data_IF_224096016310
#
_entry.id   IF_224096016310
#
_cell.length_a   1.000
_cell.length_b   1.000
_cell.length_c   1.000
_cell.angle_alpha   90.00
_cell.angle_beta   90.00
_cell.angle_gamma   90.00
#
_symmetry.space_group_name_H-M   'P 1'
#
loop_
_entity.id
_entity.type
_entity.pdbx_description
1 polymer ?
#
# COMPACT_ATOMS: atom_id res chain seq x y z
N UNK A 1 -4.50 -24.28 12.81
CA UNK A 1 -4.25 -23.73 13.85
C UNK A 1 -3.61 -22.34 13.63
N UNK A 2 -3.88 -21.16 14.06
CA UNK A 2 -3.75 -19.75 13.66
C UNK A 2 -2.55 -19.85 14.84
N UNK A 3 -1.39 -20.07 14.84
CA UNK A 3 -0.34 -19.88 15.93
C UNK A 3 -0.77 -18.45 17.41
N UNK A 4 -0.48 -17.21 15.31
CA UNK A 4 -0.82 -15.92 15.93
C UNK A 4 -1.87 -15.49 16.88
N UNK A 5 -3.11 -16.11 16.72
CA UNK A 5 -4.18 -15.83 16.91
C UNK A 5 -4.37 -16.24 18.42
N UNK A 6 -3.10 -17.09 18.90
CA UNK A 6 -3.31 -17.80 20.94
C UNK A 6 -2.41 -16.73 21.27
N UNK A 7 -1.37 -15.84 20.86
CA UNK A 7 -0.33 -15.32 21.34
C UNK A 7 -1.17 -13.78 21.54
N UNK A 8 -1.99 -13.37 19.97
CA UNK A 8 -2.15 -12.19 19.92
C UNK A 8 -2.95 -11.37 21.33
N UNK A 9 -3.80 -11.72 22.16
CA UNK A 9 -4.12 -11.20 23.63
C UNK A 9 -3.23 -10.83 24.00
N UNK A 10 -1.88 -11.28 24.01
CA UNK A 10 -0.73 -11.21 24.86
C UNK A 10 0.07 -9.14 24.18
N UNK A 11 0.25 -9.65 22.97
CA UNK A 11 0.64 -9.16 22.27
C UNK A 11 -0.34 -7.42 21.99
N UNK A 12 -1.47 -7.46 22.31
CA UNK A 12 -2.07 -6.80 22.47
C UNK A 12 -1.95 -5.96 23.85
N UNK A 13 -1.62 -6.86 24.79
CA UNK A 13 -1.38 -5.35 25.89
C UNK A 13 -0.27 -4.84 26.18
N UNK A 14 0.41 -5.19 24.53
CA UNK A 14 2.03 -4.07 24.75
C UNK A 14 1.37 -2.55 23.63
N UNK A 15 1.99 -1.81 23.91
CA UNK A 15 1.65 -0.30 23.51
C UNK A 15 1.98 -0.81 21.78
N UNK A 16 1.17 -0.39 21.00
CA UNK A 16 0.88 -0.65 19.68
C UNK A 16 2.21 0.02 18.95
N UNK A 17 2.69 0.56 19.07
CA UNK A 17 3.96 1.09 18.37
C UNK A 17 5.46 0.27 19.06
N UNK A 18 5.63 -0.23 19.83
CA UNK A 18 6.41 -0.64 20.74
C UNK A 18 6.14 -2.45 20.14
N UNK A 19 4.85 -2.64 20.11
CA UNK A 19 4.91 -4.08 19.46
C UNK A 19 5.15 -4.11 18.29
N UNK A 20 4.53 -3.39 17.08
CA UNK A 20 5.84 -3.01 16.16
C UNK A 20 6.51 -3.17 16.04
N UNK A 21 7.45 -2.42 16.40
CA UNK A 21 8.88 -2.66 16.74
C UNK A 21 9.78 -3.77 17.03
N UNK A 22 9.03 -4.29 18.19
CA UNK A 22 9.91 -5.67 18.22
C UNK A 22 9.41 -6.61 17.39
N UNK A 23 7.89 -6.68 16.69
CA UNK A 23 7.77 -7.56 15.44
C UNK A 23 8.82 -7.73 14.46
N UNK A 24 9.23 -6.26 14.00
CA UNK A 24 10.23 -5.74 12.81
C UNK A 24 11.68 -6.12 12.96
N UNK A 25 11.86 -5.82 14.48
CA UNK A 25 13.50 -6.67 15.07
C UNK A 25 13.10 -8.00 15.14
N UNK A 26 11.98 -8.76 15.45
CA UNK A 26 12.21 -9.98 15.37
C UNK A 26 12.58 -10.79 14.00
N UNK A 27 11.89 -10.00 13.09
CA UNK A 27 12.00 -10.17 11.67
C UNK A 27 12.84 -10.16 10.79
N UNK A 28 13.59 -9.37 11.65
CA UNK A 28 15.02 -9.11 10.56
C UNK A 28 16.31 -9.64 11.39
N UNK A 29 16.09 -10.15 12.28
CA UNK A 29 17.21 -10.88 13.15
C UNK A 29 17.12 -12.59 12.77
N UNK A 30 15.69 -12.78 12.17
CA UNK A 30 15.33 -13.97 12.49
C UNK A 30 14.61 -14.59 11.41
N UNK A 31 15.02 -14.26 9.83
CA UNK A 31 14.64 -14.26 8.56
C UNK A 31 14.09 -15.32 8.32
N UNK A 32 15.21 -17.00 8.97
CA UNK A 32 14.89 -18.17 8.99
C UNK A 32 13.83 -18.35 9.44
N UNK A 33 13.17 -17.84 10.40
CA UNK A 33 12.20 -17.89 11.05
C UNK A 33 10.75 -17.70 10.00
N UNK A 34 10.85 -16.84 10.07
CA UNK A 34 9.73 -16.25 8.91
C UNK A 34 9.62 -17.62 7.67
N UNK A 35 10.43 -18.00 7.21
CA UNK A 35 10.81 -19.00 6.08
C UNK A 35 10.03 -20.50 6.60
N UNK A 36 10.41 -21.10 8.01
CA UNK A 36 10.13 -21.89 8.71
C UNK A 36 8.20 -21.89 8.88
N UNK A 37 7.56 -20.25 9.51
CA UNK A 37 6.28 -20.17 9.11
C UNK A 37 5.57 -19.93 8.29
N UNK A 38 6.44 -19.98 6.65
CA UNK A 38 6.27 -20.01 5.73
C UNK A 38 5.06 -21.14 5.17
N UNK A 39 4.17 -21.08 4.64
CA UNK A 39 3.56 -22.35 4.03
C UNK A 39 3.08 -21.79 2.60
N UNK A 40 3.74 -21.07 2.37
CA UNK A 40 2.94 -20.15 1.14
C UNK A 40 2.78 -21.27 -0.07
N UNK A 41 2.10 -21.26 -0.78
CA UNK A 41 1.71 -22.31 -1.98
C UNK A 41 1.83 -21.67 -3.23
N UNK A 42 1.84 -21.66 -4.32
CA UNK A 42 1.65 -21.27 -5.91
C UNK A 42 0.12 -21.71 -6.18
N UNK A 43 -0.56 -20.57 -6.91
CA UNK A 43 -1.86 -20.60 -7.48
C UNK A 43 -1.63 -20.23 -8.57
N UNK A 44 -1.52 -20.60 -9.91
CA UNK A 44 -1.15 -20.16 -11.35
C UNK A 44 -2.36 -19.27 -11.49
N UNK A 45 -3.42 -19.45 -11.29
CA UNK A 45 -4.48 -18.63 -11.74
C UNK A 45 -4.51 -17.36 -10.98
N UNK A 46 -3.67 -16.93 -10.14
CA UNK A 46 -3.67 -15.76 -9.16
C UNK A 46 -2.41 -15.24 -10.14
N UNK A 47 -1.72 -15.83 -10.84
CA UNK A 47 -0.51 -15.00 -11.86
C UNK A 47 -0.71 -13.50 -12.41
N UNK A 48 -0.51 -12.50 -12.19
CA UNK A 48 -1.02 -11.48 -12.83
C UNK A 48 0.19 -10.98 -13.63
N UNK A 49 0.04 -9.84 -14.79
CA UNK A 49 1.24 -9.24 -15.18
C UNK A 49 0.64 -7.58 -15.46
N UNK A 50 1.81 -6.91 -14.78
CA UNK A 50 1.18 -5.46 -14.91
C UNK A 50 2.82 -4.71 -15.27
N UNK A 51 2.55 -3.60 -16.00
CA UNK A 51 3.75 -2.83 -16.22
C UNK A 51 5.28 -3.38 -16.78
N UNK A 52 4.75 -4.76 -17.01
CA UNK A 52 6.24 -5.92 -17.61
C UNK A 52 6.67 -6.26 -16.87
N UNK A 53 5.98 -6.33 -15.33
CA UNK A 53 6.39 -6.84 -14.13
C UNK A 53 5.18 -8.28 -13.84
N UNK A 54 6.06 -9.44 -13.45
CA UNK A 54 5.39 -10.52 -12.79
C UNK A 54 5.12 -10.97 -11.67
N UNK A 55 3.56 -10.99 -11.29
CA UNK A 55 3.17 -11.15 -9.85
C UNK A 55 2.77 -12.66 -10.26
N UNK A 56 3.50 -13.24 -8.63
CA UNK A 56 3.04 -14.76 -8.50
C UNK A 56 1.76 -14.93 -8.03
N UNK A 57 1.20 -13.51 -7.04
CA UNK A 57 -0.09 -13.50 -6.54
C UNK A 57 -0.78 -12.01 -6.41
N UNK A 58 -1.99 -11.65 -6.10
CA UNK A 58 -2.02 -10.24 -6.31
C UNK A 58 -2.31 -9.18 -5.08
N UNK A 59 -2.06 -10.29 -4.26
CA UNK A 59 -1.38 -10.06 -2.68
C UNK A 59 -0.60 -9.11 -2.16
N UNK A 60 -0.70 -8.10 -1.65
CA UNK A 60 0.63 -7.18 -1.30
C UNK A 60 0.55 -6.62 0.27
N UNK A 61 1.57 -6.29 0.68
CA UNK A 61 2.05 -5.59 2.00
C UNK A 61 2.06 -3.95 1.79
N UNK A 62 0.88 -3.37 1.87
CA UNK A 62 0.87 -1.96 1.68
C UNK A 62 2.56 -0.85 2.37
N UNK A 63 2.40 -0.21 2.20
CA UNK A 63 3.41 0.76 2.51
C UNK A 63 2.81 1.00 4.31
N UNK A 64 3.72 1.62 4.98
CA UNK A 64 3.82 2.01 6.17
C UNK A 64 4.38 0.78 7.26
N UNK A 65 4.05 -0.69 6.77
CA UNK A 65 4.41 -2.12 7.77
C UNK A 65 5.73 -1.80 7.77
N UNK A 66 6.77 -1.58 6.60
CA UNK A 66 8.27 -1.22 6.61
C UNK A 66 8.68 -0.18 6.13
N UNK A 67 8.62 0.77 7.04
CA UNK A 67 9.03 2.17 6.46
C UNK A 67 10.74 2.66 6.19
N UNK A 68 11.57 1.57 6.36
CA UNK A 68 12.79 1.25 5.96
C UNK A 68 13.59 -0.02 5.37
N UNK A 69 13.04 -0.37 4.68
CA UNK A 69 13.25 -1.53 4.21
C UNK A 69 14.30 -3.02 4.48
N UNK A 70 13.51 -2.98 5.83
CA UNK A 70 14.62 -3.93 6.82
C UNK A 70 13.64 -5.06 6.47
N UNK A 71 12.64 -5.42 6.54
CA UNK A 71 12.08 -6.97 6.75
C UNK A 71 11.29 -7.59 5.14
N UNK A 72 11.85 -7.07 4.05
CA UNK A 72 11.25 -7.16 2.87
C UNK A 72 11.21 -9.06 2.60
N UNK A 73 12.02 -9.30 2.76
CA UNK A 73 12.48 -10.76 2.47
C UNK A 73 11.27 -11.45 2.77
N UNK A 74 11.42 -10.92 4.56
CA UNK A 74 10.33 -11.93 5.95
C UNK A 74 8.89 -11.49 4.86
N UNK A 75 8.98 -10.54 4.53
CA UNK A 75 7.76 -10.42 4.47
C UNK A 75 6.95 -11.01 2.93
N UNK A 76 8.20 -11.31 2.03
CA UNK A 76 7.95 -12.48 0.85
C UNK A 76 7.91 -13.95 1.83
N UNK A 77 8.02 -14.22 2.38
CA UNK A 77 8.46 -15.82 2.97
C UNK A 77 6.79 -15.81 3.91
N UNK A 78 6.23 -14.87 3.94
CA UNK A 78 4.73 -14.81 4.44
C UNK A 78 3.33 -14.81 3.02
N UNK A 79 4.18 -15.19 1.99
CA UNK A 79 3.45 -15.42 0.54
C UNK A 79 3.21 -14.44 -0.39
N UNK A 80 3.07 -13.07 -0.03
CA UNK A 80 2.71 -11.68 -0.50
C UNK A 80 3.37 -12.13 -1.84
N UNK A 81 3.35 -11.51 -3.24
CA UNK A 81 3.20 -10.99 -4.14
C UNK A 81 4.04 -10.06 -4.46
N UNK A 82 3.80 -9.02 -3.84
CA UNK A 82 4.44 -7.64 -3.78
C UNK A 82 4.79 -7.31 -2.42
N UNK A 83 6.00 -6.73 -2.02
CA UNK A 83 5.97 -5.78 -1.06
C UNK A 83 6.19 -3.91 -1.15
N UNK A 84 5.20 -2.95 -0.37
CA UNK A 84 5.55 -1.67 -0.81
C UNK A 84 6.00 -1.04 0.55
N UNK A 85 7.36 -0.92 0.32
CA UNK A 85 8.30 -0.59 1.55
C UNK A 85 7.96 1.20 1.47
N UNK A 86 8.26 1.73 2.63
CA UNK A 86 8.32 3.37 2.77
C UNK A 86 6.76 3.62 3.98
N UNK A 87 6.68 4.94 3.89
CA UNK A 87 6.78 5.74 3.16
C UNK A 87 8.51 6.55 3.76
N UNK A 88 9.26 6.43 2.36
CA UNK A 88 10.52 6.94 3.03
C UNK A 88 10.80 8.56 2.64
N UNK A 89 11.13 9.61 3.12
CA UNK A 89 11.77 10.59 2.99
C UNK A 89 13.13 10.88 2.17
N UNK A 90 13.64 12.10 1.72
CA UNK A 90 14.93 12.86 2.06
C UNK A 90 15.87 12.50 2.98
N UNK A 91 15.36 13.37 3.90
CA UNK A 91 16.24 13.26 5.20
C UNK A 91 15.29 12.27 6.76
N UNK A 92 15.90 11.77 7.42
CA UNK A 92 15.29 11.25 8.33
C UNK A 92 14.47 12.18 9.16
N UNK A 93 13.28 11.74 9.08
CA UNK A 93 12.03 12.63 10.54
C UNK A 93 11.63 11.39 11.57
N UNK A 94 11.42 12.51 12.49
CA UNK A 94 10.99 11.43 13.85
C UNK A 94 9.60 11.09 13.86
N UNK A 95 8.73 11.60 13.00
CA UNK A 95 7.28 11.96 12.89
C UNK A 95 6.91 12.77 14.37
N UNK A 96 5.18 12.10 14.44
CA UNK A 96 4.40 13.25 15.03
C UNK A 96 4.97 12.65 16.54
N UNK A 97 4.35 13.36 17.53
CA UNK A 97 4.40 12.70 19.43
C UNK A 97 3.41 11.75 19.06
N UNK A 98 3.94 10.78 20.21
CA UNK A 98 3.62 9.79 20.85
C UNK A 98 2.67 9.83 21.94
N UNK A 99 1.54 9.02 22.35
CA UNK A 99 1.21 8.12 21.52
C UNK A 99 0.42 8.23 20.41
N UNK A 100 0.79 7.96 19.03
CA UNK A 100 0.32 8.24 17.79
C UNK A 100 -0.01 6.84 16.45
N UNK A 101 -0.47 5.45 17.56
CA UNK A 101 -1.09 4.29 17.05
C UNK A 101 -1.84 4.32 18.02
N UNK A 102 -3.18 4.21 17.50
CA UNK A 102 -4.36 3.47 18.37
C UNK A 102 -4.95 1.94 17.99
N UNK A 103 -5.22 0.92 18.51
CA UNK A 103 -6.18 -0.04 18.26
C UNK A 103 -7.12 -0.03 18.58
N UNK A 104 -8.45 0.26 17.66
CA UNK A 104 -10.03 -0.38 18.07
C UNK A 104 -9.98 -1.81 17.81
N UNK A 105 -10.35 -2.53 18.80
CA UNK A 105 -10.07 -3.91 18.78
C UNK A 105 -11.42 -4.22 18.42
N UNK A 106 -12.80 -3.65 18.97
CA UNK A 106 -14.09 -3.87 18.54
C UNK A 106 -14.38 -4.03 17.49
N UNK A 107 -13.70 -2.95 16.36
CA UNK A 107 -13.87 -2.17 15.25
C UNK A 107 -12.68 -3.45 14.00
N UNK A 108 -12.03 -4.02 14.84
CA UNK A 108 -10.71 -4.75 13.89
C UNK A 108 -9.76 -3.54 12.90
N UNK A 109 -10.10 -2.14 13.61
CA UNK A 109 -9.51 -1.15 12.82
C UNK A 109 -8.35 -0.15 13.58
N UNK A 110 -7.65 0.66 13.15
CA UNK A 110 -6.08 1.10 13.37
C UNK A 110 -6.34 2.71 13.19
N UNK A 111 -6.41 3.64 14.37
CA UNK A 111 -6.47 5.01 13.97
C UNK A 111 -4.33 5.21 14.12
N UNK A 112 -4.07 5.77 12.99
CA UNK A 112 -2.49 6.32 13.05
C UNK A 112 -2.70 8.27 12.74
N UNK A 113 -1.44 8.63 13.60
CA UNK A 113 -0.86 10.10 13.51
C UNK A 113 0.60 9.79 13.13
N UNK A 114 1.07 9.08 12.57
CA UNK A 114 2.49 9.09 12.80
C UNK A 114 3.56 9.68 11.44
N UNK A 115 2.93 10.49 10.75
CA UNK A 115 3.72 11.67 9.85
C UNK A 115 5.24 11.31 9.31
N UNK A 116 5.04 9.95 9.08
CA UNK A 116 6.21 9.45 8.17
C UNK A 116 7.55 9.59 8.61
N UNK A 117 7.22 8.84 10.03
CA UNK A 117 8.70 8.99 10.66
C UNK A 117 9.49 7.72 10.23
N UNK A 118 10.49 7.83 9.51
CA UNK A 118 11.31 7.01 8.66
C UNK A 118 12.95 7.11 9.41
N UNK A 119 13.86 6.57 8.74
CA UNK A 119 15.25 6.62 8.73
C UNK A 119 16.01 7.60 7.51
N UNK A 120 15.14 7.72 6.88
CA UNK A 120 15.87 8.70 5.54
C UNK A 120 16.08 7.68 4.31
N UNK A 121 16.37 8.38 3.02
CA UNK A 121 16.36 7.92 1.67
C UNK A 121 17.94 6.69 1.65
N UNK A 122 18.87 7.46 2.38
CA UNK A 122 20.06 6.82 2.42
C UNK A 122 19.89 5.25 3.21
N UNK A 123 19.66 5.71 4.22
CA UNK A 123 19.33 4.03 5.21
C UNK A 123 18.51 3.18 4.46
N UNK A 124 17.20 3.95 3.63
CA UNK A 124 16.16 3.20 2.77
C UNK A 124 17.04 2.34 1.82
N UNK A 125 18.06 3.26 0.82
CA UNK A 125 18.50 2.78 0.13
C UNK A 125 19.61 1.46 0.18
N UNK A 126 20.48 1.99 1.46
CA UNK A 126 21.32 0.77 2.13
C UNK A 126 20.74 -0.52 2.26
N UNK A 127 19.20 -0.45 2.96
CA UNK A 127 18.58 -2.01 3.36
C UNK A 127 18.00 -2.53 1.86
N UNK A 128 17.67 -1.58 0.83
CA UNK A 128 17.09 -2.15 -0.30
C UNK A 128 18.22 -2.79 -1.04
N UNK A 129 19.45 -2.25 -1.61
CA UNK A 129 20.52 -2.57 -2.08
C UNK A 129 21.26 -4.29 -1.60
N UNK A 130 20.64 -4.17 -0.30
CA UNK A 130 21.07 -5.58 0.22
C UNK A 130 20.23 -6.70 -0.07
N UNK A 131 18.99 -6.48 -0.68
CA UNK A 131 17.88 -7.79 -0.50
C UNK A 131 18.19 -7.97 -1.85
N UNK A 132 18.50 -9.97 -1.66
CA UNK A 132 18.58 -10.46 -2.73
C UNK A 132 17.24 -11.35 -3.33
N UNK A 133 16.52 -11.11 -3.92
CA UNK A 133 15.06 -11.07 -4.57
C UNK A 133 15.35 -11.95 -5.90
N UNK A 134 14.50 -13.23 -6.15
CA UNK A 134 13.93 -13.50 -7.47
C UNK A 134 13.46 -12.76 -8.12
N UNK A 135 13.05 -13.04 -9.80
CA UNK A 135 12.47 -12.09 -10.65
C UNK A 135 10.72 -12.00 -10.53
N UNK A 136 9.79 -12.87 -9.03
CA UNK A 136 8.66 -12.82 -9.07
C UNK A 136 8.53 -12.12 -7.69
N UNK A 137 9.67 -11.19 -7.01
CA UNK A 137 9.48 -10.68 -5.82
C UNK A 137 9.60 -9.33 -6.46
N UNK A 138 8.35 -8.34 -6.11
CA UNK A 138 8.08 -7.69 -6.77
C UNK A 138 8.57 -6.10 -5.31
N UNK A 139 9.33 -5.24 -5.38
CA UNK A 139 9.20 -4.26 -4.41
C UNK A 139 8.67 -3.13 -5.16
N UNK A 140 8.07 -2.74 -4.15
CA UNK A 140 6.91 -0.92 -4.79
C UNK A 140 8.23 0.12 -3.52
N UNK A 141 9.00 1.34 -3.84
CA UNK A 141 9.21 1.92 -3.42
C UNK A 141 7.84 3.15 -3.00
N UNK A 142 7.74 3.28 -1.72
CA UNK A 142 6.50 4.60 -1.14
C UNK A 142 7.23 5.52 -0.97
N UNK A 143 7.40 6.82 -1.98
CA UNK A 143 8.03 7.93 -1.55
C UNK A 143 6.99 9.20 -0.94
N UNK A 144 7.94 10.32 -0.19
CA UNK A 144 6.82 11.25 0.15
C UNK A 144 7.80 11.97 0.56
N UNK A 145 7.44 13.52 1.26
CA UNK A 145 8.15 15.15 1.34
C UNK A 145 8.41 15.04 2.68
N UNK A 146 9.51 15.41 2.95
CA UNK A 146 9.83 15.91 4.43
C UNK A 146 8.89 16.84 4.70
N UNK A 147 8.59 17.03 6.66
CA UNK A 147 7.33 17.68 7.11
C UNK A 147 7.83 19.31 6.31
N UNK A 148 8.48 19.77 6.68
CA UNK A 148 8.88 21.00 6.74
C UNK A 148 9.77 21.54 5.03
N UNK A 149 9.52 20.70 4.04
CA UNK A 149 9.87 20.89 2.82
C UNK A 149 8.86 21.88 2.29
N UNK A 150 9.11 23.36 1.84
CA UNK A 150 8.07 24.07 0.96
C UNK A 150 7.67 23.65 -0.10
N UNK A 151 8.70 23.49 -1.19
CA UNK A 151 8.60 22.51 -2.45
C UNK A 151 8.40 21.16 -2.13
N UNK A 152 7.10 21.09 -2.37
CA UNK A 152 6.86 18.97 -2.13
C UNK A 152 7.69 18.51 -3.21
N UNK A 153 7.69 19.14 -4.46
CA UNK A 153 8.04 18.41 -5.66
C UNK A 153 9.45 18.19 -5.63
N UNK A 154 10.60 19.54 -5.53
CA UNK A 154 11.48 18.73 -4.74
C UNK A 154 12.10 17.47 -4.29
N UNK A 155 11.72 16.88 -3.28
CA UNK A 155 11.61 16.00 -2.46
C UNK A 155 11.34 15.00 -2.96
N UNK A 156 10.35 14.56 -4.24
CA UNK A 156 9.75 13.49 -4.85
C UNK A 156 10.72 13.28 -6.08
N UNK A 157 11.36 14.13 -6.74
CA UNK A 157 11.85 14.14 -7.90
C UNK A 157 13.41 13.57 -7.57
N UNK A 158 14.01 14.40 -6.02
CA UNK A 158 15.44 13.71 -5.66
C UNK A 158 14.82 11.84 -5.53
N UNK A 159 13.28 11.86 -4.60
CA UNK A 159 13.71 10.35 -4.26
C UNK A 159 13.67 9.21 -5.74
N UNK A 160 12.67 10.45 -6.77
CA UNK A 160 12.41 9.48 -7.75
C UNK A 160 13.62 9.06 -8.75
N UNK A 161 14.77 10.18 -8.39
CA UNK A 161 15.95 9.38 -9.44
C UNK A 161 16.80 8.58 -8.41
N UNK A 162 17.05 9.01 -7.08
CA UNK A 162 17.55 7.84 -6.33
C UNK A 162 17.02 6.42 -6.31
N UNK A 163 15.50 6.58 -6.54
CA UNK A 163 15.03 4.88 -6.36
C UNK A 163 14.82 4.50 -7.93
N UNK A 164 14.61 5.34 -8.81
CA UNK A 164 14.16 4.61 -10.36
C UNK A 164 14.98 3.77 -10.97
N UNK A 165 16.07 3.32 -10.55
CA UNK A 165 16.73 2.21 -11.20
C UNK A 165 16.80 0.95 -9.87
N UNK A 166 16.05 1.64 -8.57
CA UNK A 166 16.57 0.38 -7.56
C UNK A 166 15.21 -0.25 -7.36
N UNK A 167 13.65 0.27 -7.78
CA UNK A 167 12.20 0.05 -7.35
C UNK A 167 12.19 -1.12 -8.82
N UNK A 168 11.08 -1.98 -8.34
CA UNK A 168 10.13 -2.36 -9.47
C UNK A 168 9.47 -1.57 -9.73
N UNK A 169 8.45 -0.41 -8.89
CA UNK A 169 7.65 0.16 -9.30
C UNK A 169 7.99 1.35 -7.94
N UNK A 170 7.42 2.72 -7.89
CA UNK A 170 7.57 3.77 -7.31
C UNK A 170 5.95 4.20 -6.94
N UNK A 171 6.02 4.83 -5.55
CA UNK A 171 4.56 4.96 -5.23
C UNK A 171 4.95 6.75 -4.47
N UNK A 172 4.54 7.69 -5.80
CA UNK A 172 3.96 8.88 -5.17
C UNK A 172 2.89 8.98 -4.29
N UNK A 173 3.28 9.63 -2.62
CA UNK A 173 2.51 8.82 -1.41
C UNK A 173 2.10 10.53 -1.07
N UNK A 174 0.91 11.35 -1.93
CA UNK A 174 0.10 12.49 -1.44
C UNK A 174 -1.01 12.26 -0.57
N UNK A 175 -1.04 11.05 -0.18
CA UNK A 175 -2.28 11.29 0.74
C UNK A 175 -1.99 10.68 2.04
N UNK A 176 -1.09 11.16 2.96
CA UNK A 176 -1.31 11.42 4.41
C UNK A 176 -2.09 12.26 4.77
N UNK A 177 -3.34 11.79 5.53
CA UNK A 177 -4.05 13.09 6.50
C UNK A 177 -2.71 13.40 7.99
N UNK A 178 -1.28 12.70 7.93
CA UNK A 178 -0.41 13.01 9.24
C UNK A 178 0.45 14.53 8.86
N UNK A 179 0.23 14.92 7.66
CA UNK A 179 1.40 15.73 6.99
C UNK A 179 0.46 16.92 6.61
N UNK A 180 1.38 17.84 7.05
CA UNK A 180 0.68 19.08 6.96
C UNK A 180 0.63 19.59 5.53
N UNK A 181 -0.38 20.23 4.71
CA UNK A 181 -0.77 20.58 3.31
C UNK A 181 -0.34 19.71 2.28
N UNK A 182 -0.07 18.45 2.75
CA UNK A 182 0.08 17.20 2.14
C UNK A 182 -0.68 16.78 1.21
N UNK A 183 -2.07 16.50 1.73
CA UNK A 183 -3.37 16.67 1.03
C UNK A 183 -3.48 17.65 -0.39
N UNK A 184 -3.46 18.95 -0.20
CA UNK A 184 -3.72 20.11 -0.87
C UNK A 184 -3.14 19.83 -2.27
N UNK A 185 -2.38 18.90 -2.58
CA UNK A 185 -1.34 18.35 -3.61
C UNK A 185 -2.69 17.21 -4.45
N UNK A 186 -3.51 17.12 -3.66
CA UNK A 186 -4.82 16.61 -4.42
C UNK A 186 -5.70 17.66 -4.98
N UNK A 187 -5.56 18.77 -4.91
CA UNK A 187 -6.63 19.62 -5.91
C UNK A 187 -5.95 19.75 -7.01
N UNK A 188 -6.70 19.93 -7.87
CA UNK A 188 -6.70 20.17 -9.44
C UNK A 188 -5.37 20.36 -9.69
N UNK A 189 -5.77 22.02 -9.79
CA UNK A 189 -4.42 22.68 -10.28
C UNK A 189 -3.04 21.98 -9.69
N UNK A 190 -2.75 22.14 -7.94
CA UNK A 190 -1.56 21.74 -7.39
C UNK A 190 -1.27 20.46 -7.93
N UNK A 191 -2.29 19.36 -8.27
CA UNK A 191 -2.24 17.81 -8.90
C UNK A 191 -1.56 18.09 -10.52
N UNK A 192 -1.84 19.00 -11.10
CA UNK A 192 -1.76 18.70 -12.67
C UNK A 192 0.16 19.30 -12.45
N UNK A 193 0.45 20.28 -12.22
CA UNK A 193 1.68 21.12 -11.66
C UNK A 193 2.31 20.24 -11.33
N UNK A 194 2.21 19.28 -10.09
CA UNK A 194 3.23 18.04 -9.71
C UNK A 194 3.30 17.69 -10.46
N UNK A 195 2.19 16.66 -11.03
CA UNK A 195 2.72 15.39 -11.47
C UNK A 195 3.25 15.64 -13.42
N UNK A 196 3.12 17.04 -13.42
CA UNK A 196 3.78 16.91 -15.08
C UNK A 196 5.59 17.39 -14.31
N UNK A 197 5.72 18.09 -13.76
CA UNK A 197 7.37 18.10 -13.00
C UNK A 197 7.59 16.47 -12.56
N UNK A 198 6.78 15.76 -12.09
CA UNK A 198 7.21 14.12 -11.86
C UNK A 198 7.30 13.06 -13.39
N UNK A 199 6.37 13.80 -13.87
CA UNK A 199 6.34 13.09 -15.44
C UNK A 199 7.52 13.45 -16.45
N UNK A 200 7.92 14.80 -16.06
CA UNK A 200 9.18 15.14 -16.98
C UNK A 200 10.82 14.48 -16.02
N UNK A 201 10.19 14.74 -14.91
CA UNK A 201 11.49 13.59 -14.42
C UNK A 201 11.45 12.34 -15.15
N UNK A 202 10.18 11.48 -14.90
CA UNK A 202 10.64 10.37 -15.08
C UNK A 202 11.04 9.93 -16.66
N UNK A 203 10.49 10.51 -17.68
CA UNK A 203 11.36 10.96 -19.23
C UNK A 203 12.53 11.24 -19.16
N UNK A 204 12.74 11.95 -18.54
CA UNK A 204 14.28 12.56 -18.16
C UNK A 204 15.20 11.00 -18.29
N UNK A 205 14.72 10.50 -16.93
CA UNK A 205 15.46 8.68 -16.45
C UNK A 205 15.25 7.97 -17.20
N UNK A 206 14.17 8.09 -18.00
CA UNK A 206 14.04 6.90 -19.27
C UNK A 206 15.14 6.87 -19.90
N UNK A 207 15.55 8.07 -20.56
CA UNK A 207 16.37 8.42 -21.80
C UNK A 207 17.94 7.71 -21.10
N UNK A 208 18.29 7.89 -19.92
CA UNK A 208 19.68 7.47 -19.47
C UNK A 208 19.49 5.79 -18.28
N UNK A 209 18.09 5.50 -18.18
CA UNK A 209 18.01 4.16 -17.83
C UNK A 209 17.47 3.13 -18.24
N UNK A 210 18.42 1.56 -18.22
CA UNK A 210 17.38 0.78 -19.08
C UNK A 210 16.21 0.23 -18.91
N UNK A 211 15.69 0.52 -17.64
CA UNK A 211 14.50 0.29 -16.71
C UNK A 211 13.41 1.29 -17.22
N UNK A 212 12.56 0.37 -16.96
CA UNK A 212 11.15 1.87 -16.92
C UNK A 212 10.25 1.05 -16.11
N UNK A 213 10.41 2.53 -14.92
CA UNK A 213 10.40 2.01 -13.73
C UNK A 213 8.76 2.37 -13.40
N UNK A 214 7.80 1.81 -13.63
CA UNK A 214 6.18 2.74 -13.45
C UNK A 214 6.25 3.16 -12.00
N UNK A 215 5.21 4.52 -12.26
CA UNK A 215 4.88 5.62 -11.33
C UNK A 215 3.54 5.31 -10.96
N UNK A 216 3.29 5.06 -9.49
CA UNK A 216 1.98 4.83 -9.33
C UNK A 216 1.81 6.46 -8.21
N UNK A 217 0.27 6.58 -8.19
CA UNK A 217 -0.51 8.14 -7.51
C UNK A 217 -0.73 6.96 -6.16
N UNK A 218 -1.16 7.42 -5.33
CA UNK A 218 -1.57 7.07 -4.08
C UNK A 218 -2.68 8.45 -3.20
N UNK A 219 -3.79 7.81 -3.33
CA UNK A 219 -4.80 9.05 -3.15
C UNK A 219 -5.75 8.68 -1.80
N UNK A 220 -6.05 9.25 -1.70
CA UNK A 220 -7.06 9.61 -0.18
C UNK A 220 -8.00 9.10 -0.11
N UNK A 221 -8.88 8.84 0.57
CA UNK A 221 -10.33 8.07 -0.01
C UNK A 221 -11.35 9.53 0.30
N UNK A 222 -11.13 10.26 1.25
CA UNK A 222 -11.86 11.51 1.85
C UNK A 222 -12.14 12.28 0.34
N UNK A 223 -12.22 11.63 -0.84
CA UNK A 223 -12.36 12.88 -2.53
C UNK A 223 -14.03 12.69 -2.50
N UNK A 224 -14.39 14.04 -2.76
CA UNK A 224 -15.33 14.24 -3.66
C UNK A 224 -15.78 14.04 -5.04
N UNK A 225 -17.16 13.17 -5.47
CA UNK A 225 -16.62 13.09 -7.14
C UNK A 225 -15.93 13.74 -7.91
N UNK A 226 -16.53 15.11 -7.97
CA UNK A 226 -15.64 15.75 -8.86
C UNK A 226 -13.95 16.24 -8.68
N UNK A 227 -13.56 15.87 -7.60
CA UNK A 227 -12.22 15.57 -7.42
C UNK A 227 -11.51 14.52 -8.09
N UNK A 228 -12.32 13.48 -7.61
CA UNK A 228 -12.08 11.79 -8.37
C UNK A 228 -11.98 12.30 -10.01
N UNK A 229 -12.76 12.60 -10.58
CA UNK A 229 -12.82 13.08 -11.97
C UNK A 229 -11.92 13.72 -12.72
N UNK A 230 -11.59 14.64 -11.92
CA UNK A 230 -10.17 15.63 -12.09
C UNK A 230 -8.66 14.80 -11.90
N UNK A 231 -8.71 14.01 -10.50
CA UNK A 231 -7.59 13.46 -10.79
C UNK A 231 -7.33 12.19 -11.33
N UNK A 232 -8.43 11.44 -12.31
CA UNK A 232 -8.65 10.32 -12.94
C UNK A 232 -8.13 11.15 -14.60
N UNK A 233 -8.71 12.02 -14.66
CA UNK A 233 -8.12 13.03 -15.94
C UNK A 233 -6.64 13.27 -15.91
N UNK A 234 -6.23 14.04 -14.80
CA UNK A 234 -4.97 14.52 -14.66
C UNK A 234 -3.75 13.24 -14.52
N UNK A 235 -4.37 11.94 -13.85
CA UNK A 235 -3.24 10.92 -13.56
C UNK A 235 -3.18 10.42 -15.43
N UNK A 236 -4.13 10.31 -16.44
CA UNK A 236 -4.32 9.92 -18.18
C UNK A 236 -3.15 10.61 -18.52
N UNK A 237 -3.55 12.22 -18.55
CA UNK A 237 -2.90 13.42 -18.94
C UNK A 237 -1.68 13.40 -18.51
N UNK A 238 -1.05 13.12 -17.69
CA UNK A 238 0.51 12.96 -17.14
C UNK A 238 0.95 11.74 -17.30
N UNK A 239 0.53 10.76 -18.22
CA UNK A 239 0.84 9.20 -18.28
C UNK A 239 1.66 9.04 -17.16
N UNK A 240 0.72 8.88 -15.71
CA UNK A 240 0.79 7.91 -14.58
C UNK A 240 0.69 6.62 -14.64
N UNK A 241 1.42 5.75 -14.23
CA UNK A 241 0.83 4.60 -14.67
C UNK A 241 -0.16 3.50 -13.87
N UNK A 242 -0.48 4.07 -12.77
CA UNK A 242 -1.54 3.18 -11.53
C UNK A 242 -1.63 4.07 -10.76
N UNK A 243 -2.98 4.01 -9.91
CA UNK A 243 -3.24 4.37 -9.08
C UNK A 243 -3.38 3.53 -7.74
N UNK A 244 -2.84 3.95 -6.65
CA UNK A 244 -3.50 3.21 -5.34
C UNK A 244 -4.20 3.85 -4.32
N UNK A 245 -5.96 2.88 -4.55
CA UNK A 245 -6.67 3.11 -3.81
C UNK A 245 -7.01 2.61 -2.53
N UNK A 246 -7.01 3.04 -1.09
CA UNK A 246 -6.81 4.36 -0.74
C UNK A 246 -5.29 4.41 0.53
N UNK A 247 -5.62 5.39 0.93
CA UNK A 247 -4.74 5.62 1.97
C UNK A 247 -5.76 5.57 3.11
N UNK A 248 -5.59 5.49 4.61
CA UNK A 248 -6.62 5.99 5.52
C UNK A 248 -7.75 6.95 5.53
N UNK A 249 -8.70 6.76 6.33
CA UNK A 249 -9.82 8.19 6.22
C UNK A 249 -9.78 8.42 7.12
N UNK A 250 -10.16 9.99 7.57
CA UNK A 250 -10.49 11.25 8.61
C UNK A 250 -11.83 10.99 8.83
N UNK A 251 -12.80 10.33 8.50
CA UNK A 251 -13.98 10.30 8.69
C UNK A 251 -14.25 9.17 9.77
N UNK A 252 -14.98 9.21 10.64
CA UNK A 252 -15.79 9.30 11.62
C UNK A 252 -17.18 8.61 11.72
N UNK A 253 -17.73 8.97 10.95
CA UNK A 253 -19.19 8.04 10.35
C UNK A 253 -19.22 7.16 9.87
N UNK A 254 -18.52 6.24 10.64
CA UNK A 254 -18.48 4.42 10.08
C UNK A 254 -19.05 3.71 10.99
N UNK A 255 -19.86 4.23 12.08
CA UNK A 255 -20.37 2.99 13.15
C UNK A 255 -19.41 2.68 14.36
N UNK A 256 -18.22 3.35 14.78
CA UNK A 256 -17.59 2.86 15.67
C UNK A 256 -17.71 2.57 17.23
N UNK A 257 -17.23 1.51 17.17
CA UNK A 257 -17.48 0.95 18.99
C UNK A 257 -16.61 1.56 19.80
N UNK A 258 -14.75 1.49 19.24
CA UNK A 258 -14.23 1.51 20.14
C UNK A 258 -14.25 2.86 20.56
N UNK A 259 -13.99 2.78 22.58
CA UNK A 259 -13.60 4.34 22.75
C UNK A 259 -12.85 5.49 22.50
N UNK A 260 -11.62 4.41 21.39
CA UNK A 260 -10.69 5.38 20.85
C UNK A 260 -11.22 6.01 19.52
N UNK A 261 -12.25 5.97 18.65
CA UNK A 261 -12.79 6.05 17.69
C UNK A 261 -12.92 7.91 17.73
N UNK A 262 -12.99 8.20 18.71
CA UNK A 262 -12.29 9.71 18.59
C UNK A 262 -10.93 10.34 18.56
N UNK A 263 -9.68 9.49 18.27
CA UNK A 263 -8.55 9.43 18.42
C UNK A 263 -8.01 10.67 17.12
N UNK A 264 -7.55 11.38 16.63
CA UNK A 264 -6.80 12.31 15.41
C UNK A 264 -6.02 11.24 14.98
N UNK A 265 -6.48 11.36 13.27
CA UNK A 265 -5.40 10.73 12.91
C UNK A 265 -6.31 9.99 11.32
N UNK A 266 -5.34 8.87 10.61
CA UNK A 266 -6.04 8.53 9.91
C UNK A 266 -6.53 7.00 9.98
N UNK A 267 -7.60 6.91 9.72
CA UNK A 267 -8.31 5.16 10.04
C UNK A 267 -8.21 4.22 9.08
N UNK A 268 -7.90 2.87 9.51
CA UNK A 268 -7.54 1.96 8.83
C UNK A 268 -8.43 0.60 8.81
N UNK A 269 -8.61 -0.28 8.63
CA UNK A 269 -9.22 -1.65 8.57
C UNK A 269 -10.15 -1.75 8.26
N UNK A 270 -11.54 -2.67 9.09
CA UNK A 270 -12.63 -2.55 8.50
C UNK A 270 -13.46 -2.47 8.42
N UNK A 271 -13.69 -0.97 9.11
CA UNK A 271 -14.46 0.36 8.58
C UNK A 271 -14.43 1.15 7.12
N UNK A 272 -13.31 0.99 7.05
CA UNK A 272 -12.82 1.69 5.54
C UNK A 272 -13.25 1.03 4.25
N UNK A 273 -14.15 -0.68 4.39
CA UNK A 273 -13.90 -1.16 3.55
C UNK A 273 -15.13 -1.05 2.21
N UNK A 274 -16.28 -0.35 2.37
CA UNK A 274 -17.10 0.03 1.34
C UNK A 274 -16.76 1.48 1.20
N UNK A 275 -16.41 2.59 1.98
CA UNK A 275 -15.75 3.63 1.54
C UNK A 275 -14.87 3.27 0.37
N UNK A 276 -13.85 2.78 0.83
CA UNK A 276 -12.91 2.48 -0.37
C UNK A 276 -12.97 1.38 -1.50
N UNK A 277 -13.88 0.94 -1.55
CA UNK A 277 -14.53 -0.26 -2.63
C UNK A 277 -15.02 0.84 -3.59
N UNK A 278 -16.08 2.10 -3.04
CA UNK A 278 -17.16 3.02 -3.99
C UNK A 278 -15.78 3.53 -4.67
N UNK A 279 -14.80 4.56 -3.85
CA UNK A 279 -13.99 5.26 -4.95
C UNK A 279 -13.06 3.87 -5.97
N UNK A 280 -12.91 2.71 -5.65
CA UNK A 280 -12.32 2.28 -5.81
C UNK A 280 -13.07 1.81 -7.69
N UNK A 281 -13.96 1.64 -7.63
CA UNK A 281 -15.49 1.84 -8.87
C UNK A 281 -15.38 3.10 -9.50
N UNK A 282 -15.56 3.79 -8.82
CA UNK A 282 -15.23 5.42 -9.57
C UNK A 282 -14.38 5.40 -10.45
N UNK A 283 -13.31 5.33 -9.33
CA UNK A 283 -11.77 5.24 -10.71
C UNK A 283 -11.96 4.58 -11.47
N UNK A 284 -11.86 2.86 -11.84
CA UNK A 284 -12.35 2.52 -12.56
C UNK A 284 -13.02 2.82 -13.72
N UNK A 285 -14.05 2.92 -13.16
CA UNK A 285 -15.02 3.56 -14.28
C UNK A 285 -14.88 5.30 -15.03
N UNK A 286 -13.94 6.04 -14.65
CA UNK A 286 -13.63 7.68 -15.14
C UNK A 286 -12.06 7.46 -15.34
N UNK A 287 -11.93 5.80 -15.42
CA UNK A 287 -10.42 5.70 -16.04
C UNK A 287 -10.61 5.19 -17.66
N UNK A 288 -12.03 4.37 -17.40
CA UNK A 288 -12.62 3.16 -18.03
C UNK A 288 -11.58 1.88 -18.04
N UNK A 289 -10.81 1.77 -17.35
CA UNK A 289 -10.31 0.14 -17.11
C UNK A 289 -8.84 0.47 -17.03
N UNK A 290 -8.66 1.58 -18.24
CA UNK A 290 -7.14 1.92 -19.05
C UNK A 290 -6.01 1.85 -17.80
N UNK A 291 -6.34 2.53 -16.44
CA UNK A 291 -4.99 2.53 -15.08
C UNK A 291 -5.20 1.79 -14.72
N UNK A 292 -4.32 0.94 -14.37
CA UNK A 292 -4.27 -0.39 -13.35
C UNK A 292 -4.60 0.18 -12.18
N UNK A 293 -5.47 -0.45 -11.08
CA UNK A 293 -4.89 0.15 -9.89
C UNK A 293 -5.27 -0.68 -9.09
N UNK A 294 -4.12 -0.44 -7.73
CA UNK A 294 -4.26 -1.21 -6.42
C UNK A 294 -5.18 -1.14 -5.39
N UNK A 295 -6.28 -2.12 -5.05
CA UNK A 295 -7.45 -1.90 -3.87
C UNK A 295 -6.21 -1.83 -2.53
N UNK A 296 -6.62 -0.59 -2.06
CA UNK A 296 -6.40 -0.77 -0.51
C UNK A 296 -7.67 -0.34 0.19
N UNK A 297 -7.45 -1.08 1.86
CA UNK A 297 -8.33 -0.64 2.80
C UNK A 297 -9.57 -1.55 3.01
N UNK A 298 -9.49 -1.75 4.02
CA UNK A 298 -10.66 -3.09 4.47
C UNK A 298 -10.54 -4.28 4.49
N UNK A 299 -9.96 -4.48 3.59
CA UNK A 299 -9.60 -6.47 3.66
C UNK A 299 -9.25 -6.98 4.29
N UNK A 300 -9.76 -8.49 4.52
CA UNK A 300 -9.59 -8.58 5.74
C UNK A 300 -10.13 -10.47 5.70
N UNK A 301 -10.65 -10.86 4.61
CA UNK A 301 -10.43 -12.01 4.03
C UNK A 301 -10.20 -11.86 2.67
N UNK A 302 -10.30 -13.15 1.83
CA UNK A 302 -10.26 -13.80 0.45
C UNK A 302 -11.69 -13.02 -0.02
N UNK A 303 -13.02 -12.58 0.47
CA UNK A 303 -13.45 -12.45 -0.19
C UNK A 303 -13.96 -10.82 -0.50
N UNK A 304 -13.22 -9.93 0.48
CA UNK A 304 -13.12 -8.86 0.70
C UNK A 304 -11.85 -8.29 -0.52
N UNK A 305 -11.01 -9.22 -0.60
CA UNK A 305 -9.78 -8.51 -1.41
C UNK A 305 -10.91 -9.39 -2.89
N UNK A 306 -11.32 -10.60 -3.47
CA UNK A 306 -12.24 -10.59 -4.70
C UNK A 306 -13.35 -9.56 -5.31
N UNK A 307 -13.98 -9.21 -4.36
CA UNK A 307 -15.02 -7.82 -4.21
C UNK A 307 -14.06 -6.78 -4.76
N UNK A 308 -12.77 -6.45 -4.30
CA UNK A 308 -11.75 -5.14 -4.45
C UNK A 308 -11.36 -5.57 -6.02
N UNK A 309 -11.39 -6.94 -6.34
CA UNK A 309 -10.68 -7.27 -7.94
C UNK A 309 -12.10 -6.97 -8.79
N UNK A 310 -13.01 -7.25 -8.13
CA UNK A 310 -14.54 -7.25 -8.86
C UNK A 310 -14.96 -5.42 -9.25
N UNK A 311 -14.57 -4.99 -8.32
CA UNK A 311 -14.34 -3.25 -8.59
C UNK A 311 -13.55 -2.85 -9.37
N UNK A 312 -12.76 -3.72 -9.91
CA UNK A 312 -11.62 -2.71 -10.90
C UNK A 312 -10.00 -2.85 -10.37
N UNK A 313 -9.74 -3.49 -9.03
CA UNK A 313 -8.67 -3.67 -8.53
C UNK A 313 -7.73 -4.35 -9.51
N UNK A 314 -6.35 -4.58 -10.10
CA UNK A 314 -5.47 -5.27 -10.49
C UNK A 314 -4.70 -6.36 -9.36
N UNK A 315 -4.50 -5.25 -8.44
CA UNK A 315 -3.51 -5.95 -7.23
C UNK A 315 -4.55 -5.44 -6.01
N UNK A 316 -4.25 -5.90 -5.02
CA UNK A 316 -4.58 -6.07 -3.75
C UNK A 316 -3.48 -5.40 -2.65
N UNK A 317 -3.79 -4.48 -1.79
CA UNK A 317 -2.95 -4.47 -0.53
C UNK A 317 -3.56 -4.81 1.29
N UNK A 318 -2.88 -5.21 1.68
CA UNK A 318 -3.36 -5.34 3.25
C UNK A 318 -2.44 -4.71 4.08
N UNK A 319 -3.03 -4.01 5.27
CA UNK A 319 -1.73 -4.02 6.01
C UNK A 319 -2.62 -4.15 7.62
N UNK A 320 -3.82 -3.52 8.00
CA UNK A 320 -4.42 -4.02 9.19
C UNK A 320 -5.00 -5.17 9.69
N UNK A 321 -5.20 -6.12 8.76
CA UNK A 321 -5.72 -7.18 8.84
C UNK A 321 -4.84 -8.01 9.52
N UNK A 322 -3.33 -7.92 8.14
CA UNK A 322 -2.22 -8.50 9.20
C UNK A 322 -1.80 -8.31 10.48
N UNK A 323 -2.11 -7.28 11.32
CA UNK A 323 -1.44 -6.60 12.39
C UNK A 323 -2.62 -7.62 13.27
N UNK A 324 -4.19 -7.93 12.75
CA UNK A 324 -4.97 -8.41 13.90
C UNK A 324 -4.79 -10.22 13.26
N UNK A 325 -4.94 -10.51 12.43
CA UNK A 325 -4.79 -12.18 12.02
C UNK A 325 -3.61 -12.83 11.84
N UNK A 326 -1.79 -11.93 12.02
CA UNK A 326 -1.21 -12.80 11.74
C UNK A 326 -0.30 -13.69 10.22
N UNK A 327 0.52 -13.90 10.41
CA UNK A 327 1.45 -14.95 9.28
C UNK A 327 0.72 -15.49 8.51
N UNK A 328 -0.88 -16.20 8.85
CA UNK A 328 -1.52 -17.59 8.00
C UNK A 328 -2.31 -16.69 7.19
N UNK A 329 -2.73 -15.19 7.21
CA UNK A 329 -3.64 -14.50 6.35
C UNK A 329 -3.40 -14.67 4.79
N UNK A 330 -2.42 -14.14 4.58
CA UNK A 330 -2.05 -14.24 2.83
C UNK A 330 -2.67 -15.65 2.04
N UNK A 331 -1.58 -16.78 3.19
CA UNK A 331 -2.07 -18.02 2.57
C UNK A 331 -3.53 -17.97 2.06
N UNK A 332 -3.91 -17.81 3.54
CA UNK A 332 -6.04 -17.97 3.45
C UNK A 332 -6.60 -17.34 2.48
N UNK A 333 -6.28 -16.24 2.35
CA UNK A 333 -6.89 -15.09 0.74
C UNK A 333 -5.79 -15.88 -0.52
N UNK A 334 -5.09 -16.11 -0.55
CA UNK A 334 -4.64 -16.69 -1.59
C UNK A 334 -5.53 -18.05 -2.02
N UNK A 335 -5.69 -19.32 -1.17
CA UNK A 335 -6.22 -19.72 -1.44
C UNK A 335 -7.64 -20.12 -1.50
N UNK A 336 -8.26 -19.07 -0.89
CA UNK A 336 -9.69 -19.04 -1.05
C UNK A 336 -10.28 -18.33 -2.45
N UNK A 337 -9.55 -17.24 -2.50
CA UNK A 337 -9.23 -16.36 -4.10
C UNK A 337 -8.95 -17.01 -5.18
N UNK A 338 -8.57 -17.93 -4.76
CA UNK A 338 -7.94 -19.27 -6.30
C UNK A 338 -9.54 -20.07 -6.11
N UNK A 339 -10.48 -20.53 -5.67
CA UNK A 339 -11.14 -21.19 -4.99
C UNK A 339 -12.23 -20.44 -5.58
N UNK A 340 -12.65 -19.01 -5.55
CA UNK A 340 -13.61 -18.32 -5.78
C UNK A 340 -13.26 -18.23 -7.34
N UNK A 341 -12.20 -17.85 -8.07
CA UNK A 341 -12.16 -17.78 -8.89
C UNK A 341 -12.47 -18.73 -10.11
N UNK A 342 -12.11 -20.15 -9.55
CA UNK A 342 -12.90 -21.29 -10.24
C UNK A 342 -14.44 -21.26 -10.39
N UNK A 343 -14.99 -21.26 -9.08
CA UNK A 343 -16.40 -21.35 -8.80
C UNK A 343 -17.01 -20.19 -9.89
N UNK A 344 -16.33 -19.05 -10.27
CA UNK A 344 -17.07 -18.11 -10.73
C UNK A 344 -16.59 -18.59 -12.39
N UNK A 345 -16.18 -19.62 -12.17
CA UNK A 345 -15.59 -19.63 -14.33
C UNK A 345 -14.67 -19.00 -14.19
N UNK A 346 -13.70 -18.48 -13.93
CA UNK A 346 -12.39 -17.66 -14.23
C UNK A 346 -11.57 -18.40 -14.27
N UNK A 347 -10.43 -18.20 -15.66
CA UNK A 347 -9.11 -19.26 -15.57
C UNK A 347 -7.90 -18.53 -15.14
N UNK A 348 -8.24 -17.08 -15.22
CA UNK A 348 -7.72 -16.05 -14.36
C UNK A 348 -7.85 -15.17 -13.78
N UNK A 349 -6.79 -14.70 -12.64
CA UNK A 349 -7.77 -13.17 -11.61
C UNK A 349 -7.81 -11.87 -13.03
N UNK A 350 -7.07 -11.86 -13.73
CA UNK A 350 -6.81 -10.70 -14.50
C UNK A 350 -8.87 -10.90 -15.13
N UNK A 351 -9.28 -11.96 -15.30
CA UNK A 351 -10.64 -11.86 -15.85
C UNK A 351 -11.48 -11.67 -15.13
N UNK A 352 -11.03 -11.30 -13.47
CA UNK A 352 -12.13 -10.94 -12.79
C UNK A 352 -12.23 -9.83 -12.73
N UNK A 353 -10.95 -8.78 -12.95
CA UNK A 353 -10.49 -7.45 -13.01
C UNK A 353 -11.87 -6.58 -13.42
N UNK A 354 -12.90 -5.89 -12.43
CA UNK A 354 -13.77 -5.18 -12.78
C UNK A 354 -15.07 -5.60 -13.65
N UNK A 355 -15.51 -6.87 -12.88
CA UNK A 355 -16.57 -7.41 -13.90
C UNK A 355 -17.50 -7.45 -13.12
N UNK A 356 -17.41 -6.68 -11.79
CA UNK A 356 -18.75 -6.08 -11.05
C UNK A 356 -19.35 -4.55 -11.37
N UNK A 357 -18.31 -3.73 -12.22
CA UNK A 357 -18.75 -2.65 -12.66
C UNK A 357 -18.89 -2.33 -14.32
N UNK A 358 -18.63 -3.25 -14.42
CA UNK A 358 -19.27 -3.44 -16.64
C UNK A 358 -20.60 -3.13 -16.51
#
# INVERSE_FOLDING_TARGET
MNIYQFFRPLIFKIEPEKAHNLALNYLKFLPKFSALLATSKNYENLNNSLWNLNFSNPVGMSAGFDKNAEIINSLFNFGFGFVEAGTTTPIAQIGNEQPRIFRLIEDNAIINRLGFNNLGANYFYENLSKINKTASQIIGVNIGKNKDTADASSDYILLLEKFYNHADYITINISSPNTKNLRDLQNENLLNDFLQKISQCKNNLQKISPKNTPILLKIAPDLEFEQQKNIAKIVIDNNIDGIIISNTTIARDLNLKSPKAFEIGGLSGKPLFEKSNEILRNFYRLTEGKIPLIGVGGISNANDAYAKIKNGASLVQIYSAFIYQGFGLVEDIKKQLSENLKKDGFKNISEAIGCSVK
#
